data_IF_005665556782
#
_entry.id   IF_005665556782
#
_cell.length_a   1.000
_cell.length_b   1.000
_cell.length_c   1.000
_cell.angle_alpha   90.00
_cell.angle_beta   90.00
_cell.angle_gamma   90.00
#
_symmetry.space_group_name_H-M   'P 1'
#
loop_
_entity.id
_entity.type
_entity.pdbx_description
1 polymer ?
#
# COMPACT_ATOMS: atom_id res chain seq x y z
N UNK A 1 -1.24 5.45 3.60
CA UNK A 1 -2.93 6.40 3.56
C UNK A 1 -2.94 6.64 5.26
N UNK A 2 -3.43 7.37 5.55
CA UNK A 2 -4.06 7.09 6.75
C UNK A 2 -5.76 7.18 6.92
N UNK A 3 -6.71 6.19 7.98
CA UNK A 3 -8.17 6.33 7.98
C UNK A 3 -8.77 8.22 7.59
N UNK A 4 -8.34 8.90 8.55
CA UNK A 4 -7.94 10.51 8.47
C UNK A 4 -7.98 10.71 7.07
N UNK A 5 -6.85 10.92 6.28
CA UNK A 5 -6.76 11.37 5.04
C UNK A 5 -7.52 11.02 4.27
N UNK A 6 -8.41 9.39 4.05
CA UNK A 6 -9.09 8.79 3.37
C UNK A 6 -10.09 9.35 3.47
N UNK A 7 -10.74 9.92 4.81
CA UNK A 7 -11.89 10.72 5.40
C UNK A 7 -11.96 12.17 4.66
N UNK A 8 -10.70 12.76 4.89
CA UNK A 8 -10.32 14.52 4.40
C UNK A 8 -10.70 14.05 2.80
N UNK A 9 -9.88 13.16 2.00
CA UNK A 9 -10.64 13.06 0.50
C UNK A 9 -11.71 12.38 -0.21
N UNK A 10 -12.64 11.65 0.96
CA UNK A 10 -13.81 11.37 0.83
C UNK A 10 -14.69 12.71 0.77
N UNK A 11 -14.29 13.62 1.88
CA UNK A 11 -14.73 14.91 2.28
C UNK A 11 -15.08 15.63 1.25
N UNK A 12 -13.71 15.73 0.07
CA UNK A 12 -13.48 16.85 -0.60
C UNK A 12 -14.36 16.01 -1.93
N UNK A 13 -14.28 14.71 -2.19
CA UNK A 13 -15.02 14.27 -2.95
C UNK A 13 -16.49 14.09 -2.54
N UNK A 14 -17.03 14.36 -1.66
CA UNK A 14 -18.46 14.55 -1.22
C UNK A 14 -19.08 15.88 -1.57
N UNK A 15 -18.47 17.06 -1.57
CA UNK A 15 -18.79 18.13 -2.13
C UNK A 15 -19.74 18.45 -3.11
N UNK A 16 -19.27 17.62 -4.35
CA UNK A 16 -20.10 18.08 -5.61
C UNK A 16 -21.37 16.89 -5.88
N UNK A 17 -21.11 15.84 -5.05
CA UNK A 17 -22.08 15.25 -4.84
C UNK A 17 -23.26 15.52 -4.01
N UNK A 18 -23.25 16.04 -2.47
CA UNK A 18 -23.66 17.07 -1.60
C UNK A 18 -24.82 18.20 -2.49
N UNK A 19 -23.89 18.98 -3.93
CA UNK A 19 -24.78 20.23 -4.85
C UNK A 19 -25.50 19.34 -5.17
N UNK A 20 -25.35 18.52 -6.13
CA UNK A 20 -26.47 17.69 -7.02
C UNK A 20 -27.47 17.27 -6.03
N UNK A 21 -26.71 16.13 -4.82
CA UNK A 21 -28.26 15.62 -4.10
C UNK A 21 -29.33 17.27 -3.60
N UNK A 22 -28.56 18.23 -3.43
CA UNK A 22 -29.34 19.54 -2.76
C UNK A 22 -30.42 20.06 -4.32
N UNK A 23 -29.76 20.21 -5.62
CA UNK A 23 -30.47 20.66 -6.71
C UNK A 23 -31.81 19.40 -7.42
N UNK A 24 -30.94 18.50 -6.78
CA UNK A 24 -32.69 17.60 -6.85
C UNK A 24 -33.24 17.06 -6.37
N UNK A 25 -33.05 17.50 -4.80
CA UNK A 25 -34.19 17.47 -4.05
C UNK A 25 -35.25 19.10 -3.77
N UNK A 26 -34.55 19.94 -4.44
CA UNK A 26 -35.03 21.34 -5.18
C UNK A 26 -35.55 21.16 -6.32
N UNK A 27 -35.57 20.23 -6.97
CA UNK A 27 -36.40 19.97 -8.13
C UNK A 27 -37.79 18.78 -8.10
N UNK A 28 -37.62 18.33 -6.98
CA UNK A 28 -38.45 17.04 -6.30
C UNK A 28 -39.73 18.28 -5.95
N UNK A 29 -39.12 18.84 -5.23
CA UNK A 29 -40.10 19.99 -4.40
C UNK A 29 -40.69 21.06 -5.55
N UNK A 30 -40.09 21.30 -6.53
CA UNK A 30 -40.53 22.06 -7.71
C UNK A 30 -41.31 20.79 -8.26
N UNK A 31 -41.24 20.21 -8.46
CA UNK A 31 -42.17 18.91 -8.98
C UNK A 31 -43.37 18.92 -8.08
N UNK A 32 -43.19 19.08 -7.28
CA UNK A 32 -44.70 18.58 -5.99
C UNK A 32 -45.40 20.08 -6.15
N UNK A 33 -44.69 21.23 -5.52
CA UNK A 33 -45.07 22.31 -5.78
C UNK A 33 -46.09 22.74 -7.32
N UNK A 34 -45.34 22.15 -8.49
CA UNK A 34 -46.10 22.25 -9.75
C UNK A 34 -47.47 21.49 -9.82
N UNK A 35 -47.13 20.29 -9.45
CA UNK A 35 -48.55 19.22 -9.73
C UNK A 35 -49.67 19.85 -8.43
N UNK A 36 -49.18 20.43 -7.08
CA UNK A 36 -50.06 21.23 -6.28
C UNK A 36 -50.71 22.01 -6.51
N UNK A 37 -50.11 22.87 -7.09
CA UNK A 37 -50.92 23.88 -8.19
C UNK A 37 -51.85 24.00 -9.19
N UNK A 38 -51.82 22.10 -9.83
CA UNK A 38 -52.63 22.04 -11.07
C UNK A 38 -53.67 21.30 -10.97
N UNK A 39 -54.29 21.54 -10.17
CA UNK A 39 -55.11 20.18 -9.48
C UNK A 39 -56.28 19.31 -10.00
N UNK A 40 -55.99 19.56 -11.89
CA UNK A 40 -57.20 19.25 -12.52
C UNK A 40 -56.87 18.47 -13.32
N UNK A 41 -55.57 17.69 -13.31
CA UNK A 41 -55.46 16.68 -14.31
C UNK A 41 -55.12 14.87 -13.68
N UNK A 42 -55.86 14.19 -13.76
CA UNK A 42 -55.63 13.09 -13.77
C UNK A 42 -54.41 12.41 -13.91
N UNK A 43 -53.23 12.76 -14.05
CA UNK A 43 -52.12 12.05 -14.40
C UNK A 43 -51.47 11.27 -13.09
N UNK A 44 -51.01 9.97 -13.07
CA UNK A 44 -50.49 9.08 -12.80
C UNK A 44 -49.48 9.80 -11.81
N UNK A 45 -48.79 10.41 -10.61
CA UNK A 45 -48.23 10.88 -9.68
C UNK A 45 -47.05 10.50 -9.68
N UNK A 46 -45.85 10.13 -9.93
CA UNK A 46 -44.42 9.56 -9.20
C UNK A 46 -44.60 9.61 -7.88
N UNK A 47 -44.71 8.12 -6.92
CA UNK A 47 -44.81 8.18 -5.50
C UNK A 47 -43.24 8.30 -4.98
N UNK A 48 -43.43 9.31 -3.97
CA UNK A 48 -42.26 9.86 -3.48
C UNK A 48 -40.99 8.69 -3.34
N UNK A 49 -41.25 7.75 -2.72
CA UNK A 49 -40.23 6.80 -2.36
C UNK A 49 -39.35 6.78 -3.82
N UNK A 50 -40.15 6.62 -4.87
CA UNK A 50 -39.53 6.28 -6.25
C UNK A 50 -38.48 7.27 -6.71
N UNK A 51 -38.59 8.84 -6.57
CA UNK A 51 -38.21 9.32 -6.60
C UNK A 51 -37.21 9.62 -5.62
N UNK A 52 -37.19 9.81 -4.30
CA UNK A 52 -36.18 9.80 -3.61
C UNK A 52 -34.99 8.51 -3.86
N UNK A 53 -35.63 7.16 -4.15
CA UNK A 53 -34.48 6.35 -4.59
C UNK A 53 -33.79 6.78 -5.76
N UNK A 54 -34.68 7.62 -6.62
CA UNK A 54 -33.48 7.57 -7.93
C UNK A 54 -32.44 9.04 -7.79
N UNK A 55 -33.47 10.15 -6.62
CA UNK A 55 -31.78 10.77 -6.28
C UNK A 55 -31.10 10.57 -5.57
N UNK A 56 -30.78 9.29 -4.53
CA UNK A 56 -29.78 8.08 -3.79
C UNK A 56 -29.12 7.76 -4.93
N UNK A 57 -29.75 6.85 -6.38
CA UNK A 57 -29.23 6.68 -6.92
C UNK A 57 -28.08 7.46 -7.95
N UNK A 58 -28.60 8.78 -8.24
CA UNK A 58 -28.02 9.73 -9.21
C UNK A 58 -27.09 10.00 -8.22
N UNK A 59 -26.84 10.16 -6.86
CA UNK A 59 -25.69 10.83 -6.03
C UNK A 59 -24.90 9.90 -5.88
N UNK A 60 -24.92 8.49 -6.05
CA UNK A 60 -24.32 7.33 -5.84
C UNK A 60 -23.24 7.42 -7.66
N UNK A 61 -24.13 7.13 -8.69
CA UNK A 61 -23.54 7.48 -9.69
C UNK A 61 -22.40 8.39 -9.78
N UNK A 62 -23.01 9.58 -9.83
CA UNK A 62 -22.16 10.98 -9.52
C UNK A 62 -20.57 10.81 -8.17
N UNK A 63 -20.61 10.13 -7.47
CA UNK A 63 -19.83 9.64 -5.97
C UNK A 63 -18.61 8.59 -7.27
N UNK A 64 -18.97 7.23 -7.96
CA UNK A 64 -18.34 6.23 -8.59
C UNK A 64 -17.72 7.14 -9.75
N UNK A 65 -18.29 7.94 -10.24
CA UNK A 65 -17.38 9.06 -11.79
C UNK A 65 -16.39 9.83 -11.09
N UNK A 66 -16.59 10.48 -9.67
CA UNK A 66 -15.79 10.98 -9.45
C UNK A 66 -14.78 10.16 -9.07
N UNK A 67 -14.79 9.56 -8.14
CA UNK A 67 -13.59 7.80 -7.55
C UNK A 67 -13.14 7.78 -8.71
N UNK A 68 -13.72 7.35 -9.69
CA UNK A 68 -12.55 6.50 -10.82
C UNK A 68 -12.97 7.32 -11.93
N UNK A 69 -13.16 9.02 -12.08
CA UNK A 69 -13.06 9.30 -13.57
C UNK A 69 -12.36 10.68 -13.17
N UNK A 70 -13.03 11.43 -12.55
CA UNK A 70 -12.64 12.86 -11.91
C UNK A 70 -11.29 13.22 -10.97
N UNK A 71 -11.04 12.42 -9.92
CA UNK A 71 -10.61 12.27 -8.38
C UNK A 71 -8.93 11.41 -9.22
N UNK A 72 -8.42 10.88 -9.95
CA UNK A 72 -7.33 10.46 -10.40
C UNK A 72 -6.48 11.09 -11.52
N UNK A 73 -5.23 11.85 -11.26
CA UNK A 73 -4.10 11.75 -11.77
C UNK A 73 -4.17 11.44 -13.02
N UNK A 74 -3.45 11.80 -14.39
CA UNK A 74 -2.73 11.20 -15.47
C UNK A 74 -1.18 10.89 -15.13
N UNK A 75 -1.30 9.41 -15.29
CA UNK A 75 -0.04 8.84 -14.94
C UNK A 75 0.02 7.72 -15.69
N UNK A 76 -0.78 6.90 -16.50
CA UNK A 76 -0.42 5.62 -16.83
C UNK A 76 -1.27 5.72 -18.52
N UNK A 77 -0.53 5.97 -19.56
CA UNK A 77 -1.37 5.89 -21.06
C UNK A 77 -1.47 4.24 -21.80
N UNK A 78 -2.43 4.01 -21.58
CA UNK A 78 -2.64 2.90 -22.91
C UNK A 78 -2.22 1.11 -22.43
N UNK A 79 -1.60 1.90 -20.74
CA UNK A 79 -1.78 0.04 -20.25
C UNK A 79 -2.60 -0.91 -19.92
N UNK A 80 -3.12 -1.83 -20.28
CA UNK A 80 -3.68 -2.88 -20.06
C UNK A 80 -3.27 -4.17 -18.94
N UNK A 81 -3.74 -4.80 -18.04
CA UNK A 81 -3.47 -6.11 -17.43
C UNK A 81 -4.74 -6.71 -17.21
N UNK A 82 -4.18 -7.86 -18.56
CA UNK A 82 -5.51 -8.82 -18.83
C UNK A 82 -5.14 -10.00 -18.15
N UNK A 83 -3.85 -10.39 -16.87
CA UNK A 83 -3.80 -11.29 -16.18
C UNK A 83 -5.00 -11.19 -15.29
N UNK A 84 -5.95 -12.59 -14.94
CA UNK A 84 -6.84 -12.89 -14.49
C UNK A 84 -6.62 -13.18 -12.93
N UNK A 85 -6.91 -12.49 -11.66
CA UNK A 85 -6.42 -12.72 -10.43
C UNK A 85 -5.00 -12.64 -10.12
N UNK A 86 -4.31 -11.26 -10.69
CA UNK A 86 -2.65 -11.02 -10.78
C UNK A 86 -2.59 -9.73 -9.59
N UNK A 87 -3.95 -9.05 -9.21
CA UNK A 87 -4.08 -8.63 -8.02
C UNK A 87 -3.90 -8.85 -6.79
N UNK A 88 -4.70 -10.07 -6.67
CA UNK A 88 -4.85 -10.61 -5.58
C UNK A 88 -3.67 -11.98 -5.12
N UNK A 89 -3.13 -12.32 -6.38
CA UNK A 89 -1.74 -13.11 -6.02
C UNK A 89 -0.55 -12.27 -5.62
N UNK A 90 -0.54 -11.00 -6.65
CA UNK A 90 -0.04 -9.99 -6.01
C UNK A 90 0.27 -9.27 -4.66
N UNK A 91 -0.89 -9.39 -3.87
CA UNK A 91 -1.36 -8.94 -3.00
C UNK A 91 -1.14 -10.18 -1.56
N UNK A 92 -1.47 -11.16 -2.42
CA UNK A 92 -0.53 -12.71 -1.23
C UNK A 92 0.60 -12.55 -1.65
N UNK A 93 1.34 -12.45 -2.43
CA UNK A 93 3.07 -12.61 -2.70
C UNK A 93 3.57 -11.51 -1.78
N UNK A 94 3.36 -10.23 -1.92
CA UNK A 94 3.54 -9.37 -1.18
C UNK A 94 3.01 -8.86 0.04
N UNK A 95 2.17 -9.88 0.77
CA UNK A 95 1.31 -9.54 1.82
C UNK A 95 0.63 -8.07 2.10
N UNK A 96 0.29 -7.82 0.75
CA UNK A 96 -0.04 -5.99 1.36
C UNK A 96 -1.82 -6.15 1.26
N UNK A 97 -1.81 -5.97 3.05
CA UNK A 97 -3.36 -4.95 3.09
C UNK A 97 -3.80 -4.02 2.31
N UNK A 98 -2.78 -3.29 1.63
CA UNK A 98 -3.21 -2.23 0.87
C UNK A 98 -3.62 -2.69 -0.18
N UNK A 99 -3.07 -3.64 -1.27
CA UNK A 99 -3.58 -3.82 -2.81
C UNK A 99 -4.70 -5.03 -2.25
N UNK A 100 -5.01 -5.86 -1.54
CA UNK A 100 -6.43 -6.10 -0.81
C UNK A 100 -7.74 -5.58 -0.73
N UNK A 101 -7.32 -4.28 -0.08
CA UNK A 101 -8.21 -3.15 0.61
C UNK A 101 -8.82 -2.62 -0.85
N UNK A 102 -7.98 -2.67 -2.24
CA UNK A 102 -8.39 -1.96 -3.03
C UNK A 102 -9.05 -2.72 -4.01
N UNK A 103 -9.36 -4.12 -3.80
CA UNK A 103 -9.77 -5.14 -4.52
C UNK A 103 -11.23 -5.42 -3.84
N UNK A 104 -11.41 -4.78 -2.39
CA UNK A 104 -12.59 -5.01 -1.74
C UNK A 104 -13.02 -3.81 -1.80
N UNK A 105 -12.65 -2.69 -1.84
CA UNK A 105 -13.29 -1.50 -2.27
C UNK A 105 -14.13 -1.47 -3.81
N UNK A 106 -13.18 -1.82 -4.74
CA UNK A 106 -13.83 -2.08 -6.14
C UNK A 106 -14.91 -3.00 -6.14
N UNK A 107 -15.02 -4.17 -5.38
CA UNK A 107 -15.90 -4.86 -5.37
C UNK A 107 -17.00 -3.97 -4.47
N UNK A 108 -16.91 -3.66 -3.49
CA UNK A 108 -18.19 -2.64 -2.73
C UNK A 108 -18.68 -1.38 -3.52
N UNK A 109 -17.69 -0.78 -3.94
CA UNK A 109 -18.19 0.24 -4.84
C UNK A 109 -19.74 -0.04 -6.01
N UNK A 110 -19.38 -1.74 -6.69
CA UNK A 110 -20.86 -1.34 -7.33
C UNK A 110 -22.07 -2.39 -6.67
N UNK A 111 -21.96 -2.78 -5.01
CA UNK A 111 -22.61 -3.06 -4.58
C UNK A 111 -24.54 -2.40 -4.84
N UNK A 112 -23.95 -0.95 -4.27
CA UNK A 112 -25.45 -0.35 -4.67
C UNK A 112 -25.57 -0.67 -5.96
N UNK A 113 -24.86 -0.13 -7.31
CA UNK A 113 -25.53 -0.37 -8.61
C UNK A 113 -26.65 -1.81 -8.57
N UNK A 114 -26.00 -3.20 -8.17
CA UNK A 114 -26.39 -4.33 -7.94
C UNK A 114 -27.99 -4.26 -7.28
N UNK A 115 -28.18 -3.29 -6.51
CA UNK A 115 -29.29 -3.23 -5.44
C UNK A 115 -30.36 -2.33 -5.78
N UNK A 116 -29.96 -0.99 -6.70
CA UNK A 116 -30.67 0.32 -7.00
C UNK A 116 -31.20 -0.25 -8.36
N UNK A 117 -30.51 -0.86 -9.28
CA UNK A 117 -31.12 -1.09 -10.68
C UNK A 117 -32.49 -1.87 -10.90
N UNK A 118 -32.99 -3.22 -9.55
CA UNK A 118 -34.02 -3.72 -9.60
C UNK A 118 -35.27 -3.48 -8.81
N UNK A 119 -34.56 -2.29 -8.22
CA UNK A 119 -35.57 -1.40 -7.06
C UNK A 119 -35.94 -0.40 -8.08
N UNK A 120 -35.68 0.54 -9.17
CA UNK A 120 -35.97 1.20 -9.85
C UNK A 120 -36.49 1.02 -11.26
N UNK A 121 -36.08 -0.40 -11.94
CA UNK A 121 -36.34 -0.96 -13.11
C UNK A 121 -36.47 -2.09 -13.30
N UNK A 122 -37.71 -2.54 -13.87
CA UNK A 122 -38.57 -4.12 -13.19
C UNK A 122 -37.94 -5.28 -14.14
N UNK A 123 -37.11 -4.58 -15.57
CA UNK A 123 -35.93 -5.43 -16.57
C UNK A 123 -34.99 -5.92 -15.77
N UNK A 124 -34.23 -5.18 -15.00
CA UNK A 124 -33.36 -5.48 -13.59
C UNK A 124 -33.24 -6.72 -12.81
N UNK A 125 -34.88 -6.79 -12.47
CA UNK A 125 -34.86 -7.66 -11.97
C UNK A 125 -34.91 -9.36 -12.16
N UNK A 126 -34.58 -9.65 -13.67
CA UNK A 126 -33.96 -10.12 -14.12
C UNK A 126 -32.26 -10.48 -13.82
N UNK A 127 -31.77 -11.32 -13.63
CA UNK A 127 -30.11 -11.40 -13.19
C UNK A 127 -28.96 -10.87 -14.47
N UNK A 128 -29.83 -11.53 -15.82
CA UNK A 128 -29.07 -11.51 -16.95
C UNK A 128 -29.05 -9.93 -17.09
N UNK A 129 -29.96 -9.02 -17.66
CA UNK A 129 -29.84 -7.93 -17.78
C UNK A 129 -29.30 -7.01 -16.60
N UNK A 130 -29.48 -6.91 -15.44
CA UNK A 130 -28.51 -6.66 -14.30
C UNK A 130 -26.98 -6.97 -14.50
N UNK A 131 -26.68 -8.19 -14.86
CA UNK A 131 -25.55 -8.20 -15.39
C UNK A 131 -24.56 -7.84 -16.38
N UNK A 132 -25.89 -7.62 -17.59
CA UNK A 132 -25.13 -6.91 -18.51
C UNK A 132 -24.63 -5.47 -18.67
N UNK A 133 -25.80 -4.66 -17.57
CA UNK A 133 -25.17 -3.35 -17.62
C UNK A 133 -24.29 -3.28 -16.56
N UNK A 134 -24.23 -3.99 -15.27
CA UNK A 134 -23.00 -4.01 -14.57
C UNK A 134 -21.73 -4.33 -15.09
N UNK A 135 -21.14 -5.20 -16.03
CA UNK A 135 -20.23 -5.66 -16.74
C UNK A 135 -19.99 -4.30 -18.07
N UNK A 136 -21.23 -3.82 -18.52
CA UNK A 136 -20.73 -2.53 -19.54
C UNK A 136 -20.18 -1.42 -18.94
N UNK A 137 -20.62 -1.28 -17.59
CA UNK A 137 -20.59 0.07 -17.05
C UNK A 137 -19.05 -0.18 -16.19
N UNK A 138 -18.62 -1.66 -15.96
CA UNK A 138 -17.13 -1.57 -15.51
C UNK A 138 -16.38 -1.39 -16.98
N UNK A 139 -16.77 -2.06 -17.87
CA UNK A 139 -16.28 -1.87 -19.28
C UNK A 139 -15.73 -0.27 -19.39
N UNK A 140 -16.85 0.51 -19.55
CA UNK A 140 -17.08 1.84 -19.88
C UNK A 140 -15.86 2.48 -19.18
N UNK A 141 -16.04 2.09 -17.80
CA UNK A 141 -15.11 2.82 -17.00
C UNK A 141 -13.63 2.26 -17.02
N UNK A 142 -13.37 1.61 -17.14
CA UNK A 142 -11.78 1.00 -17.64
C UNK A 142 -11.27 1.85 -18.48
N UNK A 143 -12.11 1.21 -19.76
CA UNK A 143 -11.60 2.04 -20.83
C UNK A 143 -11.59 3.54 -20.76
N UNK A 144 -12.26 3.83 -20.49
CA UNK A 144 -12.37 5.52 -20.07
C UNK A 144 -10.77 5.78 -19.49
N UNK A 145 -10.44 4.91 -18.45
CA UNK A 145 -9.30 5.29 -17.73
C UNK A 145 -8.19 5.17 -18.51
N UNK A 146 -7.81 3.81 -19.28
CA UNK A 146 -6.98 3.75 -19.93
C UNK A 146 -6.94 5.04 -21.29
N UNK A 147 -8.13 4.87 -21.90
CA UNK A 147 -7.92 5.97 -22.87
C UNK A 147 -7.44 7.63 -22.21
N UNK A 148 -7.70 8.07 -21.00
CA UNK A 148 -7.83 9.06 -20.73
C UNK A 148 -6.47 9.63 -19.87
N UNK A 149 -5.86 8.08 -19.81
CA UNK A 149 -4.03 7.92 -18.65
C UNK A 149 -4.95 8.08 -17.35
N UNK A 150 -5.66 7.72 -17.48
CA UNK A 150 -6.25 8.10 -15.39
C UNK A 150 -6.05 6.51 -14.75
N UNK A 151 -5.56 5.99 -15.30
CA UNK A 151 -5.33 4.31 -14.82
C UNK A 151 -5.24 3.57 -15.98
N UNK A 152 -5.14 1.95 -15.48
CA UNK A 152 -4.47 1.06 -15.75
C UNK A 152 -5.75 0.04 -16.58
N UNK A 153 -5.94 -0.48 -17.86
CA UNK A 153 -7.27 -1.23 -18.06
C UNK A 153 -6.61 -2.49 -17.57
N UNK A 154 -7.24 -2.97 -15.86
CA UNK A 154 -7.48 -4.15 -15.11
C UNK A 154 -8.38 -5.09 -15.27
N UNK A 155 -8.30 -6.16 -15.60
CA UNK A 155 -9.33 -7.43 -15.92
C UNK A 155 -9.93 -7.83 -14.70
N UNK A 156 -8.79 -7.80 -13.38
CA UNK A 156 -8.99 -7.68 -11.85
C UNK A 156 -10.59 -6.74 -11.36
N UNK A 157 -10.31 -5.46 -11.66
CA UNK A 157 -11.19 -4.52 -11.88
C UNK A 157 -12.40 -4.89 -11.99
N UNK A 158 -12.46 -5.25 -13.28
CA UNK A 158 -13.76 -5.99 -14.17
C UNK A 158 -14.40 -6.89 -13.36
N UNK A 159 -13.99 -7.98 -12.59
CA UNK A 159 -14.31 -8.91 -12.40
C UNK A 159 -14.51 -8.61 -10.73
N UNK A 160 -14.14 -7.83 -9.75
CA UNK A 160 -14.39 -7.39 -8.66
C UNK A 160 -15.36 -6.75 -8.81
N UNK A 161 -15.69 -5.79 -9.59
CA UNK A 161 -17.12 -4.36 -9.82
C UNK A 161 -17.87 -5.31 -10.21
N UNK A 162 -17.86 -6.68 -10.73
CA UNK A 162 -19.23 -7.28 -11.60
C UNK A 162 -19.38 -8.14 -10.52
N UNK A 163 -18.59 -9.08 -9.04
CA UNK A 163 -18.69 -9.64 -8.05
C UNK A 163 -19.78 -8.37 -6.88
N UNK A 164 -19.27 -6.84 -6.84
CA UNK A 164 -19.87 -6.21 -6.30
C UNK A 164 -21.17 -6.25 -6.74
N UNK A 165 -21.98 -6.05 -8.17
CA UNK A 165 -23.03 -5.76 -8.91
C UNK A 165 -24.11 -7.59 -8.26
N UNK A 166 -23.04 -8.46 -8.30
CA UNK A 166 -24.06 -9.59 -8.10
C UNK A 166 -23.98 -9.74 -6.57
N UNK A 167 -23.51 -9.04 -6.03
CA UNK A 167 -23.49 -8.91 -4.56
C UNK A 167 -24.65 -8.54 -3.94
N UNK A 168 -24.94 -7.01 -4.13
CA UNK A 168 -25.98 -6.32 -4.26
C UNK A 168 -27.27 -6.82 -5.14
N UNK A 169 -27.48 -7.66 -5.89
CA UNK A 169 -28.65 -8.03 -6.48
C UNK A 169 -28.68 -9.43 -5.50
N UNK A 170 -27.55 -10.06 -4.80
CA UNK A 170 -28.72 -11.09 -3.45
C UNK A 170 -29.07 -10.28 -2.57
N UNK A 171 -28.25 -9.11 -2.06
CA UNK A 171 -28.87 -8.06 -1.12
C UNK A 171 -30.02 -7.63 -1.47
N UNK A 172 -30.98 -7.55 -2.69
CA UNK A 172 -31.95 -7.20 -2.97
C UNK A 172 -32.91 -7.84 -3.05
N UNK A 173 -31.97 -9.54 -3.24
CA UNK A 173 -32.92 -10.50 -3.32
C UNK A 173 -33.12 -11.00 -1.89
N UNK A 174 -32.24 -10.88 -1.18
CA UNK A 174 -32.88 -11.07 0.22
C UNK A 174 -33.73 -10.41 0.49
N UNK A 175 -33.51 -8.99 0.98
CA UNK A 175 -34.53 -7.54 1.37
C UNK A 175 -35.76 -8.03 0.56
N UNK A 176 -36.25 -8.18 -0.39
CA UNK A 176 -37.46 -8.31 -1.18
C UNK A 176 -38.25 -9.46 -0.68
N UNK A 177 -37.71 -10.85 -0.42
CA UNK A 177 -38.19 -12.18 -0.14
C UNK A 177 -38.30 -11.96 1.85
N UNK A 178 -37.66 -11.19 2.02
CA UNK A 178 -37.70 -11.06 4.05
C UNK A 178 -39.30 -9.87 4.10
N UNK A 179 -39.35 -8.76 3.26
CA UNK A 179 -40.79 -7.86 3.31
C UNK A 179 -41.42 -8.76 2.78
N UNK A 180 -41.73 -9.17 1.79
CA UNK A 180 -42.63 -10.70 1.24
C UNK A 180 -43.15 -11.02 2.27
N UNK A 181 -41.86 -12.24 2.64
CA UNK A 181 -42.86 -13.10 3.44
C UNK A 181 -42.43 -13.08 4.84
N UNK A 182 -42.43 -11.96 5.67
CA UNK A 182 -41.81 -11.63 6.85
C UNK A 182 -41.13 -12.83 8.21
N UNK A 183 -40.46 -13.27 7.20
CA UNK A 183 -39.66 -14.72 8.01
C UNK A 183 -38.61 -14.82 6.87
N UNK A 184 -37.18 -14.76 7.53
CA UNK A 184 -35.66 -15.38 6.63
C UNK A 184 -35.92 -16.51 6.96
N UNK A 185 -35.80 -17.35 5.45
CA UNK A 185 -35.83 -18.93 5.32
C UNK A 185 -34.06 -18.94 4.96
N UNK A 186 -33.67 -19.91 5.73
CA UNK A 186 -32.05 -20.40 6.10
C UNK A 186 -32.01 -20.65 4.66
N UNK A 187 -32.41 -21.21 4.09
CA UNK A 187 -32.12 -22.08 2.45
C UNK A 187 -32.05 -20.73 1.58
N UNK A 188 -32.42 -19.54 1.89
CA UNK A 188 -32.63 -18.23 0.85
C UNK A 188 -31.82 -17.50 1.26
N UNK A 189 -31.19 -17.54 3.03
CA UNK A 189 -30.27 -16.70 3.93
C UNK A 189 -28.59 -17.49 2.90
N UNK A 190 -28.46 -18.82 3.18
CA UNK A 190 -27.28 -19.22 2.87
C UNK A 190 -26.95 -19.24 0.79
N UNK A 191 -28.24 -19.40 0.29
CA UNK A 191 -27.99 -19.20 -1.36
C UNK A 191 -27.45 -17.54 -1.25
N UNK A 192 -27.77 -16.22 -0.67
CA UNK A 192 -28.08 -15.41 -1.52
C UNK A 192 -26.60 -15.01 -0.52
N UNK A 193 -25.85 -15.35 0.24
CA UNK A 193 -24.86 -14.80 0.97
C UNK A 193 -23.52 -16.16 0.86
N UNK A 194 -24.03 -16.49 -0.08
CA UNK A 194 -22.79 -17.88 -0.79
C UNK A 194 -21.67 -17.21 -0.81
N UNK A 195 -21.74 -16.16 -1.72
CA UNK A 195 -20.67 -15.60 -2.71
C UNK A 195 -19.81 -14.66 -1.25
N UNK A 196 -20.46 -13.98 -0.35
CA UNK A 196 -19.78 -13.26 0.63
C UNK A 196 -19.53 -14.12 0.96
N UNK A 197 -19.41 -15.07 1.79
CA UNK A 197 -19.06 -15.89 2.62
C UNK A 197 -17.67 -16.72 2.19
N UNK A 198 -18.21 -17.58 0.71
CA UNK A 198 -17.11 -17.70 0.26
C UNK A 198 -15.74 -17.06 -0.10
N UNK A 199 -15.87 -15.72 0.03
CA UNK A 199 -14.58 -14.75 -0.23
C UNK A 199 -14.10 -14.66 1.01
N UNK A 200 -15.33 -14.26 1.84
CA UNK A 200 -14.60 -14.27 3.52
C UNK A 200 -14.18 -15.75 4.21
N UNK A 201 -14.47 -16.73 4.14
CA UNK A 201 -13.84 -18.07 4.47
C UNK A 201 -12.42 -18.07 3.61
N UNK A 202 -12.08 -17.38 2.46
CA UNK A 202 -10.54 -17.21 1.65
C UNK A 202 -10.01 -16.63 2.09
N UNK A 203 -10.41 -15.39 2.53
CA UNK A 203 -9.42 -14.62 3.22
C UNK A 203 -9.16 -15.09 4.51
N UNK A 204 -9.87 -15.61 5.33
CA UNK A 204 -9.68 -16.29 6.85
C UNK A 204 -8.26 -17.42 6.68
N UNK A 205 -8.98 -18.29 5.69
CA UNK A 205 -8.00 -19.03 4.97
C UNK A 205 -6.89 -18.70 4.96
N UNK A 206 -6.68 -17.34 4.13
CA UNK A 206 -4.84 -16.86 3.85
C UNK A 206 -4.67 -16.29 5.12
N UNK A 207 -5.36 -15.75 5.99
CA UNK A 207 -4.85 -14.95 7.41
C UNK A 207 -4.19 -16.49 7.72
N UNK A 208 -4.88 -17.98 8.07
CA UNK A 208 -4.66 -18.65 8.82
C UNK A 208 -3.14 -19.55 8.49
N UNK A 209 -3.22 -19.48 6.59
CA UNK A 209 -1.96 -19.92 6.40
C UNK A 209 -1.43 -19.24 6.67
N UNK A 210 -0.73 -17.68 6.08
CA UNK A 210 0.27 -16.68 6.65
C UNK A 210 0.44 -16.72 8.32
N UNK A 211 0.06 -17.00 9.22
CA UNK A 211 -0.29 -16.64 10.49
C UNK A 211 0.45 -18.15 10.99
N UNK A 212 0.45 -19.66 9.97
CA UNK A 212 1.14 -20.57 10.52
C UNK A 212 2.37 -20.61 9.43
N UNK A 213 2.93 -20.32 9.21
CA UNK A 213 4.37 -19.70 8.09
C UNK A 213 5.08 -19.08 8.82
N UNK A 214 6.30 -19.93 8.93
CA UNK A 214 7.89 -19.56 9.95
C UNK A 214 8.06 -17.96 9.58
N UNK A 215 7.93 -17.99 8.28
CA UNK A 215 8.50 -16.62 7.84
C UNK A 215 7.60 -15.92 7.02
N UNK A 216 7.23 -14.45 6.85
CA UNK A 216 6.46 -13.99 6.12
C UNK A 216 7.06 -14.29 4.91
N UNK A 217 6.39 -13.11 3.83
CA UNK A 217 6.10 -13.20 2.58
C UNK A 217 7.71 -12.06 2.23
N UNK A 218 8.24 -12.51 1.16
CA UNK A 218 9.66 -11.59 0.49
C UNK A 218 8.66 -10.79 -0.77
N UNK A 219 8.66 -9.51 -0.71
CA UNK A 219 7.81 -8.16 -1.96
C UNK A 219 8.84 -8.83 -3.24
N UNK A 220 10.16 -9.06 -3.07
CA UNK A 220 10.61 -9.53 -4.47
C UNK A 220 10.38 -10.78 -4.96
N UNK A 221 9.13 -11.74 -4.15
CA UNK A 221 8.76 -12.72 -4.68
C UNK A 221 7.29 -12.49 -6.10
N UNK A 222 6.88 -11.13 -5.69
CA UNK A 222 5.96 -10.88 -6.50
C UNK A 222 6.11 -10.23 -7.95
N UNK A 223 6.43 -11.33 -8.57
CA UNK A 223 6.73 -11.23 -10.29
C UNK A 223 6.15 -12.41 -10.85
N UNK A 224 5.79 -12.49 -12.11
CA UNK A 224 5.40 -13.42 -12.97
C UNK A 224 6.96 -13.66 -13.75
N UNK A 225 6.55 -15.61 -13.69
CA UNK A 225 7.40 -16.50 -14.69
C UNK A 225 8.09 -15.92 -16.10
N UNK A 226 9.13 -15.40 -16.31
CA UNK A 226 9.37 -14.51 -17.90
C UNK A 226 9.42 -16.02 -18.75
N UNK A 227 9.62 -15.99 -20.11
CA UNK A 227 9.55 -16.76 -21.04
C UNK A 227 11.29 -16.57 -21.58
N UNK A 228 11.94 -17.61 -21.14
CA UNK A 228 13.44 -18.03 -21.28
C UNK A 228 14.37 -18.45 -22.74
N UNK A 229 13.20 -19.41 -23.09
CA UNK A 229 13.17 -20.28 -24.32
C UNK A 229 14.09 -20.03 -25.43
N UNK A 230 13.99 -18.32 -25.68
CA UNK A 230 15.21 -17.96 -26.56
C UNK A 230 15.86 -16.87 -26.07
N UNK A 231 16.08 -16.71 -24.95
CA UNK A 231 17.20 -15.23 -24.39
C UNK A 231 18.50 -15.99 -24.06
N UNK A 232 19.73 -15.48 -24.48
CA UNK A 232 21.21 -15.96 -24.34
C UNK A 232 21.02 -15.50 -22.61
N UNK A 233 21.82 -16.72 -22.18
CA UNK A 233 21.82 -16.05 -20.66
C UNK A 233 23.51 -16.73 -20.32
N UNK A 234 24.54 -16.16 -20.22
CA UNK A 234 25.50 -16.39 -20.21
C UNK A 234 26.51 -15.59 -18.95
N UNK A 235 27.77 -16.07 -18.32
CA UNK A 235 28.49 -15.53 -16.91
C UNK A 235 29.53 -15.82 -17.26
N UNK A 236 30.72 -15.54 -16.52
CA UNK A 236 31.95 -15.39 -16.28
C UNK A 236 32.31 -16.12 -15.16
N UNK A 237 31.33 -16.08 -14.16
CA UNK A 237 31.58 -16.07 -12.99
C UNK A 237 31.60 -18.11 -12.65
N UNK A 238 33.07 -18.62 -11.94
CA UNK A 238 32.89 -19.75 -11.30
C UNK A 238 31.51 -20.00 -10.29
N UNK A 239 30.68 -20.95 -10.85
CA UNK A 239 29.70 -20.77 -9.83
C UNK A 239 29.84 -22.47 -9.21
N UNK A 240 29.74 -22.16 -7.83
CA UNK A 240 29.68 -23.37 -6.62
C UNK A 240 28.33 -23.95 -6.66
N UNK A 241 28.34 -24.91 -6.27
CA UNK A 241 27.36 -26.34 -6.22
C UNK A 241 27.61 -26.56 -4.62
N UNK A 242 28.31 -26.11 -3.95
CA UNK A 242 28.31 -26.82 -2.59
C UNK A 242 27.17 -25.92 -1.48
N UNK A 243 26.84 -26.67 -1.04
CA UNK A 243 25.43 -26.66 0.43
C UNK A 243 26.03 -24.87 1.32
N UNK A 244 25.07 -24.03 1.18
CA UNK A 244 25.50 -22.77 1.91
C UNK A 244 24.74 -22.83 2.82
N UNK A 245 25.18 -22.19 3.85
CA UNK A 245 23.86 -21.73 4.97
C UNK A 245 24.11 -19.96 5.03
N UNK A 246 23.30 -19.58 5.62
CA UNK A 246 23.01 -17.93 5.91
C UNK A 246 22.23 -17.77 7.34
N UNK A 247 22.40 -16.58 7.92
CA UNK A 247 21.84 -16.11 9.16
C UNK A 247 20.44 -15.82 8.94
N UNK A 248 19.85 -16.03 9.56
CA UNK A 248 18.51 -15.42 9.93
C UNK A 248 18.10 -14.42 11.25
N UNK A 249 17.81 -13.43 11.16
CA UNK A 249 17.42 -12.52 12.09
C UNK A 249 16.30 -12.16 12.42
N UNK A 250 15.63 -11.51 13.73
CA UNK A 250 14.35 -10.83 13.67
C UNK A 250 14.47 -9.22 14.26
N UNK A 251 14.16 -8.50 13.33
CA UNK A 251 13.82 -6.72 13.79
C UNK A 251 13.13 -6.85 15.07
N UNK A 252 14.21 -6.17 16.23
CA UNK A 252 13.35 -6.09 17.77
C UNK A 252 13.11 -4.25 17.37
N UNK A 253 11.62 -4.23 17.52
CA UNK A 253 11.55 -2.53 17.89
C UNK A 253 11.38 -2.24 19.20
N UNK A 254 12.06 -1.45 19.48
CA UNK A 254 11.88 -0.44 20.77
C UNK A 254 11.12 0.51 20.89
N UNK A 255 9.85 0.66 20.69
CA UNK A 255 8.76 1.78 20.74
C UNK A 255 8.53 2.26 22.01
N UNK A 256 9.18 2.02 23.07
CA UNK A 256 8.98 2.47 24.43
C UNK A 256 9.74 4.09 24.43
N UNK A 257 8.36 4.70 24.98
CA UNK A 257 8.28 6.13 25.49
C UNK A 257 9.21 7.29 25.07
N UNK A 258 9.28 7.32 23.62
CA UNK A 258 10.03 8.34 23.02
C UNK A 258 9.95 9.53 23.47
N UNK A 259 8.69 9.83 23.87
CA UNK A 259 7.93 10.79 24.35
C UNK A 259 8.43 11.34 26.00
N UNK A 260 8.57 10.90 26.82
CA UNK A 260 9.26 10.69 28.01
C UNK A 260 10.65 10.88 27.83
N UNK A 261 11.48 10.10 27.42
CA UNK A 261 12.29 10.35 26.97
C UNK A 261 13.07 11.64 26.54
N UNK A 262 12.57 12.30 25.15
CA UNK A 262 12.14 14.02 24.88
C UNK A 262 11.49 14.73 25.96
N UNK A 263 10.68 14.25 26.54
CA UNK A 263 10.21 14.80 27.72
C UNK A 263 11.38 15.12 29.23
N UNK A 264 12.10 13.85 29.59
CA UNK A 264 12.79 14.01 30.37
C UNK A 264 14.26 14.69 29.82
N UNK A 265 14.72 14.23 28.84
CA UNK A 265 16.12 14.76 28.19
C UNK A 265 16.31 16.01 27.63
N UNK A 266 15.14 16.72 26.80
CA UNK A 266 15.17 17.76 26.15
C UNK A 266 14.40 18.73 26.70
N UNK A 267 13.22 18.66 27.79
CA UNK A 267 12.36 19.14 28.10
C UNK A 267 11.11 19.63 27.79
N UNK A 268 10.96 18.61 26.28
CA UNK A 268 9.73 18.43 25.40
C UNK A 268 8.60 18.40 26.23
N UNK A 269 7.85 18.87 25.66
CA UNK A 269 6.34 18.58 26.21
C UNK A 269 5.00 18.84 25.26
N UNK A 270 4.30 17.79 25.15
CA UNK A 270 2.98 17.66 24.61
C UNK A 270 2.49 19.40 23.98
N UNK A 271 1.76 19.83 23.23
CA UNK A 271 0.83 20.53 23.47
C UNK A 271 -0.67 20.59 22.74
N UNK A 272 -1.49 20.73 23.54
CA UNK A 272 -2.97 20.59 23.60
C UNK A 272 -3.37 20.61 22.21
N UNK A 273 -3.29 20.81 20.69
CA UNK A 273 -2.94 20.92 20.17
C UNK A 273 -3.19 19.55 18.81
N UNK A 274 -4.30 19.20 18.90
CA UNK A 274 -4.98 17.66 17.79
C UNK A 274 -3.91 17.83 16.77
N UNK A 275 -2.53 18.06 16.16
CA UNK A 275 -1.61 17.64 15.32
C UNK A 275 -1.98 16.55 15.13
N UNK A 276 -1.88 16.26 13.90
CA UNK A 276 -1.74 14.94 12.85
C UNK A 276 -1.66 13.84 14.02
N UNK A 277 -2.10 12.74 15.00
CA UNK A 277 -1.93 11.31 15.42
C UNK A 277 -2.36 10.86 14.73
N UNK A 278 -2.61 10.70 13.67
CA UNK A 278 -3.19 9.66 12.50
C UNK A 278 -1.48 9.32 11.92
N UNK A 279 -0.80 10.56 11.55
CA UNK A 279 0.15 10.31 10.60
C UNK A 279 1.31 10.01 10.94
N UNK A 280 1.57 9.94 12.74
CA UNK A 280 2.60 9.31 13.67
C UNK A 280 2.88 10.72 13.87
N UNK A 281 2.33 11.83 13.49
CA UNK A 281 3.38 13.55 14.14
C UNK A 281 2.18 14.10 15.58
N UNK A 282 3.27 14.39 15.83
CA UNK A 282 2.83 15.08 17.42
C UNK A 282 3.75 16.19 17.21
N UNK A 283 2.94 17.16 17.87
CA UNK A 283 3.20 18.54 18.00
C UNK A 283 4.17 18.95 19.38
N UNK A 284 5.06 18.84 19.77
CA UNK A 284 5.98 19.44 20.79
C UNK A 284 6.29 20.86 20.97
N UNK A 285 6.91 21.35 22.46
CA UNK A 285 7.46 22.41 23.00
C UNK A 285 8.43 21.97 23.22
N UNK A 286 9.59 23.03 23.19
CA UNK A 286 10.60 23.18 24.49
C UNK A 286 9.84 24.05 25.64
N UNK A 287 11.37 24.19 26.84
CA UNK A 287 10.62 25.27 27.51
C UNK A 287 10.49 26.49 27.53
N UNK A 288 11.56 27.05 26.30
CA UNK A 288 11.24 28.30 25.34
C UNK A 288 9.68 28.86 24.59
N UNK A 289 9.49 27.12 24.81
CA UNK A 289 8.11 27.93 23.97
C UNK A 289 8.09 27.58 22.62
N UNK A 290 9.20 27.02 21.76
CA UNK A 290 9.69 27.10 20.39
C UNK A 290 8.86 25.46 20.29
N UNK A 291 8.61 25.59 18.78
CA UNK A 291 7.58 24.38 18.25
C UNK A 291 8.43 23.59 17.54
N UNK A 292 8.29 22.13 17.65
CA UNK A 292 8.99 20.82 17.13
C UNK A 292 7.48 19.85 16.69
N UNK A 293 8.16 19.38 15.42
CA UNK A 293 7.33 18.22 15.01
C UNK A 293 8.44 16.95 15.19
N UNK A 294 7.48 16.14 15.95
CA UNK A 294 7.93 14.67 15.72
C UNK A 294 7.27 13.57 15.44
N UNK A 295 7.83 13.28 14.51
CA UNK A 295 7.01 12.39 13.33
C UNK A 295 7.66 10.50 14.25
N UNK A 296 6.92 9.31 14.10
CA UNK A 296 6.89 8.17 14.36
C UNK A 296 6.60 7.16 13.53
N UNK A 297 7.47 6.40 13.21
CA UNK A 297 7.51 5.15 12.64
C UNK A 297 7.06 3.88 13.35
N UNK A 298 6.36 3.51 13.95
CA UNK A 298 5.90 2.63 15.37
C UNK A 298 6.16 1.30 14.45
N UNK A 299 6.08 1.18 13.87
CA UNK A 299 6.09 -0.29 12.67
C UNK A 299 7.57 -0.74 12.19
N UNK A 300 8.49 0.82 12.31
CA UNK A 300 9.66 0.07 11.91
C UNK A 300 10.97 0.53 13.11
N UNK A 301 9.83 1.50 14.29
CA UNK A 301 11.19 1.59 15.20
C UNK A 301 11.99 3.17 14.96
N UNK A 302 11.63 3.79 14.03
CA UNK A 302 12.17 4.88 13.95
C UNK A 302 11.47 6.17 14.06
N UNK A 303 11.93 7.07 14.20
CA UNK A 303 11.47 8.74 14.85
C UNK A 303 12.40 9.63 14.38
N UNK A 304 11.55 10.99 14.06
CA UNK A 304 12.66 11.86 13.90
C UNK A 304 11.84 13.18 14.40
N UNK A 305 12.70 14.10 14.80
CA UNK A 305 12.24 15.04 15.62
C UNK A 305 12.80 16.45 14.85
N UNK A 306 12.25 17.60 14.41
CA UNK A 306 12.44 18.77 13.41
C UNK A 306 12.04 19.92 14.14
N UNK A 307 12.59 20.97 14.48
CA UNK A 307 12.25 22.33 15.18
C UNK A 307 11.48 23.09 13.49
N UNK A 308 10.45 23.30 14.29
CA UNK A 308 9.25 23.99 13.25
C UNK A 308 10.06 25.83 12.95
N UNK A 309 9.99 25.61 11.25
CA UNK A 309 10.50 27.07 10.50
C UNK A 309 12.04 27.41 11.04
N UNK A 310 12.96 26.50 10.92
CA UNK A 310 14.23 26.47 11.36
C UNK A 310 14.81 26.15 9.92
N UNK A 311 15.55 26.93 9.39
CA UNK A 311 16.87 26.88 8.29
C UNK A 311 17.72 26.75 8.55
N UNK A 312 18.71 25.55 8.63
CA UNK A 312 19.62 25.38 8.53
C UNK A 312 20.80 26.54 8.23
N UNK A 313 21.56 27.43 8.95
CA UNK A 313 22.48 27.79 7.99
C UNK A 313 23.78 27.30 7.46
N UNK A 314 24.57 27.02 6.07
CA UNK A 314 25.80 26.04 5.89
C UNK A 314 26.92 26.62 6.24
N UNK A 315 26.82 26.84 7.82
CA UNK A 315 27.76 27.71 8.55
C UNK A 315 28.78 26.15 8.92
N UNK A 316 29.99 25.99 8.79
CA UNK A 316 31.21 25.50 9.50
C UNK A 316 30.51 24.84 10.47
N UNK A 317 30.14 23.74 10.95
CA UNK A 317 29.96 23.52 12.78
C UNK A 317 30.86 22.96 13.30
N UNK A 318 32.43 23.17 12.60
CA UNK A 318 33.62 23.04 12.84
C UNK A 318 33.59 23.53 14.74
N UNK A 319 33.75 22.22 15.66
CA UNK A 319 33.95 22.73 16.74
C UNK A 319 33.08 21.99 17.70
N UNK A 320 31.64 21.69 17.44
CA UNK A 320 30.85 21.29 18.09
C UNK A 320 30.86 19.35 18.32
N UNK A 321 31.98 19.18 17.93
CA UNK A 321 31.82 17.49 18.09
C UNK A 321 31.52 16.67 19.50
N UNK A 322 32.80 17.46 20.07
CA UNK A 322 32.28 16.85 21.96
C UNK A 322 31.22 17.18 22.97
N UNK A 323 30.38 18.78 21.59
CA UNK A 323 29.35 18.85 22.77
C UNK A 323 28.28 17.42 21.94
N UNK A 324 28.24 17.31 20.38
CA UNK A 324 27.45 16.51 19.70
C UNK A 324 27.28 15.19 20.76
N UNK A 325 28.53 14.69 21.01
CA UNK A 325 29.04 12.97 21.93
C UNK A 325 28.45 13.07 23.42
N UNK A 326 28.74 14.38 23.64
CA UNK A 326 28.14 14.72 25.34
C UNK A 326 26.68 14.58 25.06
N UNK A 327 25.96 15.12 24.51
CA UNK A 327 24.65 14.97 24.23
C UNK A 327 23.93 13.66 24.03
N UNK A 328 24.80 12.99 22.95
CA UNK A 328 24.19 11.81 22.72
C UNK A 328 24.59 10.50 23.72
N UNK A 329 25.42 10.67 24.49
CA UNK A 329 26.05 10.45 25.82
C UNK A 329 24.75 10.41 26.75
N UNK A 330 24.31 11.65 27.24
CA UNK A 330 23.43 11.96 27.80
C UNK A 330 22.04 11.59 27.74
N UNK A 331 21.85 11.03 26.14
CA UNK A 331 20.50 10.78 25.81
C UNK A 331 20.75 9.15 26.06
N UNK A 332 21.89 8.29 26.19
CA UNK A 332 21.48 7.22 25.91
C UNK A 332 21.00 6.00 24.82
N UNK A 333 21.33 6.96 23.63
CA UNK A 333 20.41 6.61 22.46
C UNK A 333 21.35 5.13 22.01
N UNK A 334 22.80 5.22 22.07
CA UNK A 334 23.66 4.88 21.79
C UNK A 334 23.95 3.35 21.92
N UNK A 335 23.80 2.01 21.16
CA UNK A 335 23.85 0.41 22.15
C UNK A 335 25.57 0.21 22.15
N UNK A 336 25.75 0.46 21.06
CA UNK A 336 27.88 0.48 21.24
C UNK A 336 28.78 1.12 19.66
N UNK A 337 29.62 1.70 19.89
CA UNK A 337 30.53 1.24 18.63
C UNK A 337 30.31 2.25 17.46
N UNK A 338 29.03 2.98 17.80
CA UNK A 338 28.95 3.45 16.26
C UNK A 338 29.80 4.40 15.42
N UNK A 339 30.14 4.34 14.31
CA UNK A 339 30.93 5.35 13.46
C UNK A 339 30.38 6.92 13.69
N UNK A 340 31.24 8.04 14.02
CA UNK A 340 30.73 9.06 14.18
C UNK A 340 31.71 9.98 13.15
N UNK A 341 30.42 10.17 12.14
CA UNK A 341 30.72 11.75 10.91
C UNK A 341 30.18 12.66 10.90
N UNK A 342 30.96 13.51 10.64
CA UNK A 342 30.34 14.97 10.35
C UNK A 342 29.86 15.16 8.96
N UNK A 343 28.56 14.96 8.61
CA UNK A 343 28.36 15.73 7.00
C UNK A 343 28.78 16.62 6.31
N UNK A 344 28.68 16.88 5.50
CA UNK A 344 28.66 18.14 4.22
C UNK A 344 27.63 19.26 5.16
N UNK A 345 26.42 18.87 5.03
CA UNK A 345 25.67 20.18 5.52
C UNK A 345 26.03 20.53 6.88
N UNK A 346 27.13 19.88 7.80
CA UNK A 346 27.51 20.15 9.10
C UNK A 346 26.80 20.02 10.37
N UNK A 347 25.80 18.35 9.58
CA UNK A 347 25.16 17.37 10.85
C UNK A 347 26.02 16.60 10.99
N UNK A 348 25.87 15.83 12.39
CA UNK A 348 26.53 14.85 12.91
C UNK A 348 25.26 13.58 12.70
N UNK A 349 26.37 12.29 12.51
CA UNK A 349 25.69 11.15 12.25
C UNK A 349 26.56 10.12 12.87
N UNK A 350 25.59 9.03 13.76
CA UNK A 350 26.23 7.49 14.17
C UNK A 350 25.55 6.72 13.32
N UNK A 351 26.50 5.62 12.41
CA UNK A 351 26.28 4.79 12.07
C UNK A 351 26.76 3.53 12.37
N UNK A 352 25.45 2.28 12.27
CA UNK A 352 26.06 0.99 12.72
C UNK A 352 25.85 0.27 11.65
N UNK A 353 27.19 -0.02 10.83
CA UNK A 353 26.55 -0.93 9.29
C UNK A 353 25.82 -2.18 9.71
N UNK A 354 24.88 -2.43 8.72
CA UNK A 354 24.63 -3.46 8.48
C UNK A 354 25.19 -5.17 8.50
N UNK A 355 25.44 -6.13 9.22
CA UNK A 355 26.62 -7.12 9.54
C UNK A 355 25.59 -8.35 9.89
N UNK A 356 25.07 -8.44 8.57
CA UNK A 356 24.34 -9.92 8.53
C UNK A 356 25.05 -11.37 8.22
N UNK A 357 26.44 -10.95 8.27
CA UNK A 357 27.41 -11.93 8.28
C UNK A 357 27.65 -13.12 9.31
N UNK A 358 27.04 -11.76 10.81
CA UNK A 358 26.79 -12.45 11.67
C UNK A 358 26.11 -13.38 12.85
N UNK A 359 26.61 -14.96 13.47
CA UNK A 359 26.08 -15.59 13.79
C UNK A 359 25.88 -15.52 15.48
N UNK A 360 25.43 -13.38 15.60
CA UNK A 360 24.57 -13.18 16.78
C UNK A 360 24.57 -11.93 16.80
N UNK A 361 23.16 -11.53 17.69
CA UNK A 361 22.74 -10.33 17.93
C UNK A 361 23.21 -9.35 17.22
N UNK A 362 23.43 -8.27 16.33
CA UNK A 362 23.82 -7.08 16.54
C UNK A 362 22.85 -5.60 16.20
N UNK A 363 23.16 -4.93 16.43
CA UNK A 363 22.59 -3.10 15.87
C UNK A 363 22.85 -2.70 14.34
N UNK A 364 21.81 -2.17 14.37
CA UNK A 364 22.13 -1.60 12.79
C UNK A 364 21.22 -0.42 12.87
N UNK A 365 21.63 0.68 11.80
CA UNK A 365 20.74 1.69 11.44
C UNK A 365 21.80 3.04 11.42
N UNK A 366 21.05 4.62 12.06
CA UNK A 366 22.01 5.53 12.33
C UNK A 366 20.93 6.32 13.09
N UNK A 367 21.67 7.40 13.99
CA UNK A 367 21.12 8.34 14.40
C UNK A 367 21.55 9.88 13.43
N UNK A 368 20.87 10.55 13.44
CA UNK A 368 21.35 11.97 12.96
C UNK A 368 21.04 13.15 13.94
N UNK A 369 22.13 13.87 14.01
CA UNK A 369 21.80 14.85 15.02
C UNK A 369 22.29 16.64 14.47
N UNK A 370 20.99 17.46 14.22
CA UNK A 370 21.33 18.81 13.86
C UNK A 370 21.65 19.78 15.25
N UNK A 371 22.46 20.39 15.43
CA UNK A 371 23.03 21.36 16.59
C UNK A 371 22.76 22.61 15.88
N UNK A 372 22.73 23.80 16.61
CA UNK A 372 22.52 25.71 16.02
C UNK A 372 23.66 25.61 16.31
N UNK A 373 24.41 27.25 16.25
CA UNK A 373 25.39 27.65 16.57
C UNK A 373 25.54 27.56 18.01
N UNK A 374 24.47 27.78 18.84
CA UNK A 374 24.56 28.26 20.20
C UNK A 374 24.15 26.41 21.10
N UNK A 375 24.49 25.60 20.52
CA UNK A 375 24.41 24.19 20.81
C UNK A 375 22.93 23.79 21.07
N UNK A 376 22.01 24.15 20.99
CA UNK A 376 20.74 23.77 21.00
C UNK A 376 20.40 22.87 20.00
N UNK A 377 19.36 21.50 20.18
CA UNK A 377 19.29 20.40 19.14
C UNK A 377 18.00 21.39 18.03
N UNK A 378 18.32 21.07 16.87
CA UNK A 378 17.22 21.45 16.07
C UNK A 378 16.53 20.37 15.20
N UNK A 379 17.73 19.47 15.08
CA UNK A 379 16.98 17.89 14.50
C UNK A 379 17.49 17.14 14.74
N UNK A 380 16.71 15.58 15.18
CA UNK A 380 17.16 14.28 15.76
C UNK A 380 16.50 13.71 14.74
N UNK A 381 17.35 12.73 14.15
CA UNK A 381 16.64 11.16 13.38
C UNK A 381 17.34 10.46 14.34
N UNK A 382 16.55 9.17 14.41
CA UNK A 382 16.75 8.02 14.85
C UNK A 382 16.30 7.06 14.17
N UNK A 383 16.73 6.16 13.39
CA UNK A 383 16.47 4.77 12.79
C UNK A 383 17.40 3.18 13.26
N UNK A 384 18.02 3.29 14.73
CA UNK A 384 18.65 1.95 15.22
C UNK A 384 17.76 0.58 15.33
N UNK A 385 17.76 0.12 15.24
CA UNK A 385 17.08 -1.22 15.51
C UNK A 385 18.33 -2.58 15.77
N UNK A 386 17.87 -3.38 16.35
CA UNK A 386 18.30 -4.57 17.28
C UNK A 386 18.13 -6.26 16.02
N UNK A 387 18.90 -6.64 15.57
CA UNK A 387 18.79 -7.66 14.25
C UNK A 387 19.15 -8.99 15.69
N UNK A 388 18.18 -9.32 16.20
CA UNK A 388 18.13 -10.68 17.03
C UNK A 388 18.09 -11.81 16.41
N UNK A 389 19.51 -12.46 16.18
CA UNK A 389 20.22 -13.83 15.45
C UNK A 389 18.85 -14.75 15.74
N UNK A 390 18.11 -15.52 14.92
CA UNK A 390 17.45 -16.80 15.31
C UNK A 390 18.11 -17.75 14.85
N UNK A 391 18.38 -18.24 13.56
CA UNK A 391 19.63 -19.43 13.12
C UNK A 391 19.69 -19.20 12.01
N UNK A 392 21.27 -20.10 11.72
CA UNK A 392 21.53 -20.64 10.27
C UNK A 392 19.99 -21.23 9.28
N UNK A 393 20.17 -20.83 8.27
CA UNK A 393 19.21 -21.62 7.09
C UNK A 393 19.84 -22.17 5.78
N UNK A 394 19.55 -23.32 5.29
CA UNK A 394 19.56 -23.97 4.08
C UNK A 394 19.35 -23.00 2.83
N UNK A 395 20.39 -22.30 2.29
CA UNK A 395 20.28 -21.37 0.87
C UNK A 395 20.87 -22.12 -0.18
N UNK A 396 19.90 -21.27 -1.26
CA UNK A 396 20.73 -21.88 -2.81
C UNK A 396 22.28 -21.68 -3.06
N UNK A 397 22.35 -22.78 -3.77
CA UNK A 397 24.22 -21.87 -4.94
C UNK A 397 24.12 -21.20 -5.53
N UNK A 398 25.23 -20.32 -5.97
CA UNK A 398 25.36 -19.23 -6.96
C UNK A 398 24.85 -20.40 -8.24
N UNK A 399 25.19 -21.21 -8.22
CA UNK A 399 24.77 -22.48 -9.09
C UNK A 399 23.20 -22.78 -9.92
N UNK A 400 22.46 -22.60 -8.72
CA UNK A 400 20.59 -23.12 -8.43
C UNK A 400 20.82 -21.36 -8.96
N UNK A 401 21.12 -20.22 -8.13
CA UNK A 401 20.56 -19.01 -8.57
C UNK A 401 20.58 -18.63 -9.69
N UNK A 402 21.89 -18.88 -10.77
CA UNK A 402 21.70 -18.93 -12.19
C UNK A 402 20.68 -19.77 -12.98
N UNK A 403 20.83 -20.98 -12.55
CA UNK A 403 19.72 -21.86 -12.89
C UNK A 403 18.16 -21.56 -12.77
N UNK A 404 17.96 -21.12 -11.45
CA UNK A 404 16.82 -20.10 -11.57
C UNK A 404 16.37 -19.03 -12.40
N UNK A 405 17.62 -18.07 -12.72
CA UNK A 405 17.61 -17.41 -13.91
C UNK A 405 17.25 -17.74 -15.23
N UNK A 406 17.84 -18.80 -16.02
CA UNK A 406 17.46 -19.51 -16.80
C UNK A 406 16.12 -20.33 -16.97
N UNK A 407 15.66 -20.18 -15.70
CA UNK A 407 14.24 -20.97 -15.78
C UNK A 407 13.12 -19.44 -16.38
N UNK A 408 13.38 -18.03 -15.86
CA UNK A 408 13.08 -16.60 -15.94
C UNK A 408 12.18 -16.49 -14.28
N UNK A 409 12.87 -17.18 -13.12
CA UNK A 409 12.33 -17.27 -11.92
C UNK A 409 12.66 -15.96 -11.25
N UNK A 410 12.31 -14.86 -11.82
CA UNK A 410 13.39 -13.74 -10.89
C UNK A 410 12.03 -12.53 -11.39
N UNK A 411 12.11 -11.31 -10.22
CA UNK A 411 11.45 -10.34 -10.60
C UNK A 411 12.70 -9.27 -11.61
N UNK A 412 11.84 -8.59 -12.25
CA UNK A 412 12.32 -7.59 -13.23
C UNK A 412 12.66 -6.19 -12.58
N UNK A 413 13.65 -5.40 -12.43
CA UNK A 413 13.77 -4.35 -11.37
C UNK A 413 14.11 -3.41 -12.30
N UNK A 414 13.35 -2.04 -12.18
CA UNK A 414 13.66 -0.68 -12.66
C UNK A 414 14.55 -0.40 -12.10
N UNK A 415 15.87 -0.27 -13.04
CA UNK A 415 17.40 0.13 -13.17
C UNK A 415 17.33 1.44 -12.81
N UNK A 416 16.51 2.31 -13.49
CA UNK A 416 16.81 4.21 -13.19
C UNK A 416 15.35 3.99 -13.82
N UNK A 417 14.87 5.54 -13.39
CA UNK A 417 13.48 6.54 -13.31
C UNK A 417 13.22 6.81 -15.09
N UNK A 418 14.40 6.52 -15.80
CA UNK A 418 14.16 6.73 -16.58
C UNK A 418 14.26 5.32 -18.01
N UNK A 419 14.11 4.47 -16.99
CA UNK A 419 14.06 2.82 -18.05
C UNK A 419 12.64 3.06 -17.82
N UNK A 420 11.58 2.51 -19.21
CA UNK A 420 10.06 2.33 -19.65
C UNK A 420 9.94 0.87 -19.17
N UNK A 421 9.03 0.51 -18.48
CA UNK A 421 8.35 -0.98 -18.32
C UNK A 421 8.17 -1.58 -19.21
N UNK A 422 8.47 -1.20 -20.61
CA UNK A 422 8.50 -1.78 -22.03
C UNK A 422 9.63 -2.16 -22.39
N UNK A 423 10.65 -1.84 -21.68
CA UNK A 423 12.65 -1.84 -21.83
C UNK A 423 12.61 -3.04 -21.44
N UNK A 424 11.70 -3.28 -19.91
CA UNK A 424 12.24 -4.40 -19.09
C UNK A 424 11.86 -6.11 -19.55
N UNK A 425 10.51 -6.18 -20.31
CA UNK A 425 10.23 -6.92 -21.15
C UNK A 425 11.21 -7.54 -21.42
N UNK A 426 11.67 -8.86 -20.95
CA UNK A 426 12.41 -9.74 -22.02
C UNK A 426 11.53 -10.72 -22.88
N UNK A 427 12.23 -10.19 -24.53
CA UNK A 427 11.91 -10.81 -25.79
C UNK A 427 13.19 -11.72 -26.26
N UNK A 428 11.89 -11.93 -27.26
CA UNK A 428 13.18 -13.94 -27.75
C UNK A 428 14.53 -12.88 -28.63
N UNK A 429 15.27 -13.47 -28.32
CA UNK A 429 16.91 -12.30 -28.74
C UNK A 429 17.55 -12.03 -27.79
N UNK A 430 17.00 -11.49 -26.66
CA UNK A 430 17.57 -11.01 -25.25
C UNK A 430 19.19 -11.51 -24.54
N UNK A 431 19.77 -10.51 -24.19
CA UNK A 431 21.16 -11.45 -23.87
C UNK A 431 20.97 -10.80 -22.27
N UNK A 432 21.50 -11.52 -21.52
CA UNK A 432 21.46 -11.40 -20.18
C UNK A 432 22.81 -12.45 -19.43
N UNK A 433 24.13 -11.24 -19.28
CA UNK A 433 24.97 -11.31 -18.96
C UNK A 433 24.85 -11.35 -17.21
N UNK A 434 25.76 -12.11 -16.18
CA UNK A 434 25.56 -12.25 -15.48
C UNK A 434 26.96 -11.79 -14.91
N UNK A 435 27.20 -10.79 -14.12
CA UNK A 435 28.24 -9.94 -13.45
C UNK A 435 29.13 -10.63 -12.00
N UNK A 436 27.78 -10.48 -11.46
CA UNK A 436 28.06 -10.83 -9.30
C UNK A 436 26.66 -11.40 -9.15
N UNK A 437 26.84 -12.48 -8.10
CA UNK A 437 25.72 -12.79 -7.46
C UNK A 437 26.49 -12.27 -6.12
N UNK A 438 25.96 -12.35 -5.09
CA UNK A 438 26.35 -11.34 -3.77
C UNK A 438 25.27 -11.59 -2.85
N UNK A 439 25.46 -12.32 -1.68
CA UNK A 439 24.47 -12.22 -0.56
C UNK A 439 24.00 -11.02 0.00
N UNK A 440 23.06 -10.73 0.41
CA UNK A 440 22.38 -9.39 1.10
C UNK A 440 20.99 -10.18 2.16
N UNK A 441 20.48 -9.29 2.29
CA UNK A 441 19.21 -9.87 3.47
C UNK A 441 18.06 -8.73 3.17
N UNK A 442 16.60 -9.48 3.61
CA UNK A 442 15.75 -8.16 3.38
C UNK A 442 14.44 -8.63 4.49
N UNK A 443 13.91 -7.94 4.99
CA UNK A 443 12.77 -8.03 5.59
C UNK A 443 11.65 -8.34 5.21
N UNK A 444 11.31 -9.55 5.52
CA UNK A 444 9.96 -9.86 5.10
C UNK A 444 8.53 -9.43 6.07
N UNK A 445 7.57 -9.34 5.58
CA UNK A 445 6.48 -9.22 5.82
C UNK A 445 5.81 -9.51 7.47
N UNK A 446 6.69 -10.36 8.09
CA UNK A 446 6.71 -10.74 9.63
C UNK A 446 7.41 -10.12 10.11
N UNK A 447 8.83 -9.08 9.92
CA UNK A 447 9.73 -8.88 9.93
C UNK A 447 11.02 -9.85 10.67
N UNK A 448 11.14 -10.28 10.12
CA UNK A 448 12.14 -11.39 9.64
C UNK A 448 13.34 -11.19 8.68
N UNK A 449 14.38 -10.65 9.02
CA UNK A 449 15.36 -10.31 8.04
C UNK A 449 16.48 -11.58 7.73
N UNK A 450 15.84 -12.33 6.40
CA UNK A 450 15.84 -13.31 5.62
C UNK A 450 16.96 -13.02 4.42
N UNK A 451 18.36 -14.31 4.54
CA UNK A 451 18.53 -13.75 3.03
C UNK A 451 17.94 -13.70 1.52
N UNK A 452 18.98 -12.94 0.90
CA UNK A 452 18.43 -12.85 -0.42
C UNK A 452 19.90 -12.66 -1.15
N UNK A 453 19.88 -13.06 -2.56
CA UNK A 453 20.87 -12.73 -3.74
C UNK A 453 20.41 -11.47 -4.26
N UNK A 454 20.94 -10.50 -4.58
CA UNK A 454 21.28 -9.52 -5.37
C UNK A 454 22.23 -9.81 -6.79
N UNK A 455 21.43 -10.44 -7.64
CA UNK A 455 22.54 -10.55 -8.99
C UNK A 455 22.39 -9.70 -9.76
N UNK A 456 23.53 -9.18 -10.25
CA UNK A 456 24.19 -7.56 -11.01
C UNK A 456 24.63 -8.22 -12.02
N UNK A 457 24.50 -7.54 -13.32
CA UNK A 457 25.37 -7.85 -14.96
C UNK A 457 24.29 -6.82 -15.91
N UNK A 458 24.66 -7.34 -16.87
CA UNK A 458 24.02 -6.66 -18.05
C UNK A 458 22.67 -7.37 -18.82
N UNK A 459 21.87 -6.56 -19.27
CA UNK A 459 20.83 -6.97 -20.24
C UNK A 459 20.93 -6.49 -21.36
N UNK A 460 21.34 -6.68 -22.45
CA UNK A 460 21.02 -5.88 -23.86
C UNK A 460 22.28 -5.03 -23.80
N UNK A 461 23.33 -5.08 -22.94
CA UNK A 461 24.52 -4.53 -23.11
C UNK A 461 24.01 -3.12 -21.96
N UNK A 462 22.65 -2.81 -21.21
CA UNK A 462 22.61 -2.33 -20.07
C UNK A 462 22.72 -2.68 -18.87
N UNK A 463 23.05 -1.61 -17.77
CA UNK A 463 23.61 -2.27 -16.25
C UNK A 463 21.89 -2.91 -16.01
N UNK A 464 22.11 -4.23 -15.17
CA UNK A 464 20.89 -5.00 -14.66
C UNK A 464 21.15 -5.74 -13.22
N UNK A 465 19.71 -5.31 -12.59
CA UNK A 465 20.35 -6.44 -11.55
C UNK A 465 18.88 -6.73 -10.87
N UNK A 466 18.61 -7.86 -10.52
CA UNK A 466 17.44 -8.60 -10.03
C UNK A 466 18.23 -9.13 -8.30
N UNK A 467 16.40 -9.14 -7.42
CA UNK A 467 16.90 -10.16 -6.07
C UNK A 467 16.07 -11.51 -6.45
N UNK A 468 16.75 -11.85 -5.39
CA UNK A 468 16.22 -13.38 -5.88
C UNK A 468 16.27 -13.74 -4.41
N UNK A 469 14.75 -14.88 -3.68
CA UNK A 469 15.13 -15.34 -2.16
C UNK A 469 16.16 -16.19 -2.13
N UNK A 470 17.29 -16.05 -1.22
CA UNK A 470 18.20 -17.39 -1.12
C UNK A 470 17.49 -18.30 -0.47
N UNK A 471 16.47 -18.62 0.74
CA UNK A 471 16.46 -19.64 1.31
C UNK A 471 15.86 -20.79 0.47
N UNK A 472 16.20 -21.92 1.01
CA UNK A 472 15.04 -22.83 0.10
C UNK A 472 14.21 -23.53 0.69
N UNK A 473 13.03 -23.62 0.19
CA UNK A 473 12.09 -24.29 0.99
C UNK A 473 11.61 -25.67 1.47
#
# INVERSE_FOLDING_TARGET
MGITEIISNIKFLMLPVIIIIGIEFLLIALYFFYYRKRQSDHQKQIPLKQLLLGAIFIGYIVFVLELTVIGRGTSHYMQMNLQPFSGYIDAWKKYSLRDLQNCLFNILMFVPLGMFLPLLIAKFKEFKWLLLVVVGATMSIETYQTLSGAGIFELDDLINNSLGGIIGYQLYRLATSIVHNKKVKLKSLIGNLAIPLLMSFIFIGMNIVYAQQEFGHLAINAYTKSKMSDVDVSTSLELSSALTVAPIYKKMIKNDDVEDLLQQKLGLSETNAQYDKSHGETLVKDKDGIPFTLVKNNAEGQWWLTENNYTPEQTSVAGQEEKAKSLMDELSLLPQDAEFTVLENGEFEWQLPDRPDLNRDYWTGDIGLGLKQDGRVYSLAYSLHKNQFIREVNILSPAEVYERIKEGEFPQIKYNALVQEEDLIIKKGDQIEIDSIELSHMYDTKGFYQPIYKVSGKFNGNDWFTLIQAGKE
#
